data_IF_722515823129
#
_entry.id   IF_722515823129
#
_cell.length_a   1.000
_cell.length_b   1.000
_cell.length_c   1.000
_cell.angle_alpha   90.00
_cell.angle_beta   90.00
_cell.angle_gamma   90.00
#
_symmetry.space_group_name_H-M   'P 1'
#
loop_
_entity.id
_entity.type
_entity.pdbx_description
1 polymer ?
#
# COMPACT_ATOMS: atom_id res chain seq x y z
N UNK A 1 -7.18 -1.79 13.72
CA UNK A 1 -7.86 -2.51 12.56
C UNK A 1 -8.20 -1.61 11.34
N UNK A 2 -7.20 -1.86 10.68
CA UNK A 2 -7.45 -0.72 8.99
C UNK A 2 -8.25 -1.22 8.35
N UNK A 3 -8.93 -0.46 7.48
CA UNK A 3 -9.79 -0.87 6.76
C UNK A 3 -9.29 0.31 5.55
N UNK A 4 -9.47 -0.37 4.00
CA UNK A 4 -9.16 0.67 3.21
C UNK A 4 -10.46 0.61 2.54
N UNK A 5 -11.52 2.22 2.11
CA UNK A 5 -11.86 2.48 1.03
C UNK A 5 -11.58 2.95 -0.31
N UNK A 6 -11.87 1.49 -1.01
CA UNK A 6 -11.03 1.85 -1.95
C UNK A 6 -11.34 2.42 -3.03
N UNK A 7 -12.99 3.04 -3.17
CA UNK A 7 -13.45 3.62 -4.31
C UNK A 7 -13.25 5.29 -3.45
N UNK A 8 -13.70 5.41 -2.60
CA UNK A 8 -13.37 6.49 -1.82
C UNK A 8 -11.91 6.85 -0.93
N UNK A 9 -11.07 6.43 -1.67
CA UNK A 9 -9.68 6.79 -1.39
C UNK A 9 -9.60 7.05 -0.18
N UNK A 10 -9.33 6.13 0.79
CA UNK A 10 -9.34 6.61 2.48
C UNK A 10 -9.07 5.66 3.15
N UNK A 11 -8.50 6.12 4.17
CA UNK A 11 -7.82 4.76 5.06
C UNK A 11 -9.01 5.25 6.29
N UNK A 12 -9.78 4.01 6.93
CA UNK A 12 -10.62 3.95 7.88
C UNK A 12 -9.56 3.11 8.99
N UNK A 13 -9.22 3.72 10.51
CA UNK A 13 -9.02 3.05 11.30
C UNK A 13 -9.79 3.02 12.78
N UNK A 14 -10.11 1.80 13.13
CA UNK A 14 -10.65 0.98 14.93
C UNK A 14 -9.76 0.96 15.35
N UNK A 15 -9.75 1.51 16.65
CA UNK A 15 -9.12 1.24 17.76
C UNK A 15 -9.76 0.51 18.63
N UNK A 16 -10.69 -0.27 18.68
CA UNK A 16 -11.79 -0.98 19.45
C UNK A 16 -13.15 -0.06 20.21
N UNK A 17 -12.61 1.51 20.21
CA UNK A 17 -13.50 2.17 21.19
C UNK A 17 -14.09 2.95 19.72
N UNK A 18 -12.96 3.79 19.10
CA UNK A 18 -13.39 4.48 18.32
C UNK A 18 -13.11 4.26 16.87
N UNK A 19 -13.71 5.21 15.73
CA UNK A 19 -13.17 4.84 14.41
C UNK A 19 -13.10 6.30 14.06
N UNK A 20 -12.21 6.19 13.05
CA UNK A 20 -12.04 7.69 12.26
C UNK A 20 -11.85 7.24 11.01
N UNK A 21 -11.89 8.21 9.76
CA UNK A 21 -11.13 8.36 8.42
C UNK A 21 -9.98 9.11 8.35
N UNK A 22 -8.81 8.91 7.47
CA UNK A 22 -7.94 9.58 7.32
C UNK A 22 -8.22 9.57 5.67
N UNK A 23 -7.96 10.63 5.44
CA UNK A 23 -7.73 11.66 3.49
C UNK A 23 -6.07 11.63 3.72
N UNK A 24 -6.08 11.68 2.61
CA UNK A 24 -4.47 11.72 2.06
C UNK A 24 -4.61 11.55 0.45
N UNK A 25 -3.69 12.54 -0.30
CA UNK A 25 -3.40 12.21 -1.33
C UNK A 25 -2.57 10.70 -1.64
N UNK A 26 -1.59 10.31 -1.00
CA UNK A 26 -1.48 8.97 -0.93
C UNK A 26 -2.04 7.86 -1.40
N UNK A 27 -3.40 8.10 -0.90
CA UNK A 27 -4.70 7.16 -1.49
C UNK A 27 -5.12 7.25 -1.98
N UNK A 28 -4.94 8.13 -3.51
CA UNK A 28 -5.61 7.94 -4.75
C UNK A 28 -4.98 7.48 -5.36
N UNK A 29 -5.53 7.05 -6.51
CA UNK A 29 -5.05 6.37 -7.49
C UNK A 29 -4.03 7.45 -8.69
N UNK A 30 -3.47 7.18 -9.51
CA UNK A 30 -2.75 7.96 -10.81
C UNK A 30 -3.46 7.46 -11.95
N UNK A 31 -4.10 8.53 -12.33
CA UNK A 31 -4.52 8.13 -13.84
C UNK A 31 -3.92 7.94 -14.69
N UNK A 32 -2.28 7.81 -14.73
CA UNK A 32 -1.60 6.97 -15.76
C UNK A 32 -1.50 5.41 -15.32
N UNK A 33 -1.84 4.97 -14.40
CA UNK A 33 -1.97 3.81 -13.86
C UNK A 33 -3.59 3.17 -13.86
N UNK A 34 -4.31 3.92 -14.26
CA UNK A 34 -5.59 3.23 -14.18
C UNK A 34 -5.87 2.64 -15.41
N UNK A 35 -5.55 2.65 -16.61
CA UNK A 35 -5.68 1.36 -17.72
C UNK A 35 -4.73 0.23 -17.03
N UNK A 36 -5.59 -1.23 -16.92
CA UNK A 36 -4.99 -2.62 -17.39
C UNK A 36 -5.19 -3.39 -18.27
N UNK A 37 -3.82 -3.93 -18.60
CA UNK A 37 -3.96 -5.33 -19.52
C UNK A 37 -3.48 -6.62 -19.01
N UNK A 38 -4.45 -7.36 -19.10
CA UNK A 38 -4.71 -9.05 -17.90
C UNK A 38 -4.84 -9.99 -19.06
N UNK A 39 -4.23 -10.66 -19.68
CA UNK A 39 -4.40 -11.41 -20.63
C UNK A 39 -4.77 -11.21 -22.08
N UNK A 40 -4.16 -9.99 -22.33
CA UNK A 40 -4.76 -8.92 -23.55
C UNK A 40 -6.23 -8.40 -23.43
N UNK A 41 -6.79 -8.45 -22.53
CA UNK A 41 -8.14 -8.03 -22.29
C UNK A 41 -7.36 -6.07 -21.58
N UNK A 42 -7.81 -5.12 -22.15
CA UNK A 42 -7.65 -3.92 -21.50
C UNK A 42 -9.08 -3.66 -20.70
N UNK A 43 -8.95 -2.84 -19.67
CA UNK A 43 -10.19 -1.86 -18.67
C UNK A 43 -9.67 -1.07 -17.98
N UNK A 44 -10.53 -0.36 -17.53
CA UNK A 44 -10.15 0.93 -16.96
C UNK A 44 -10.46 0.90 -15.26
N UNK A 45 -9.89 1.26 -13.92
CA UNK A 45 -9.80 0.80 -12.78
C UNK A 45 -9.20 2.34 -12.19
N UNK A 46 -10.02 2.64 -11.65
CA UNK A 46 -9.11 4.07 -10.73
C UNK A 46 -9.32 3.37 -9.18
N UNK A 47 -9.35 2.42 -8.98
CA UNK A 47 -9.42 2.49 -7.76
C UNK A 47 -8.11 2.90 -6.78
N UNK A 48 -8.11 3.60 -5.29
CA UNK A 48 -7.66 4.11 -4.71
C UNK A 48 -6.79 3.02 -3.49
N UNK A 49 -6.41 3.53 -2.29
CA UNK A 49 -5.63 2.30 -1.64
C UNK A 49 -6.41 0.99 -1.58
N UNK A 50 -5.80 0.15 -1.44
CA UNK A 50 -6.40 -1.42 -1.88
C UNK A 50 -5.34 -2.29 -1.13
N UNK A 51 -3.94 -2.54 -1.55
CA UNK A 51 -3.00 -3.71 -1.65
C UNK A 51 -2.47 -2.96 0.14
N UNK A 52 -2.26 -3.92 1.20
CA UNK A 52 -1.87 -3.66 2.67
C UNK A 52 -1.62 -4.77 2.97
N UNK A 53 -0.65 -4.30 3.85
CA UNK A 53 0.13 -5.17 4.55
C UNK A 53 0.88 -4.60 6.00
N UNK A 54 0.77 -5.44 7.21
CA UNK A 54 1.22 -4.84 8.49
C UNK A 54 2.53 -5.40 8.49
N UNK A 55 3.83 -4.88 8.60
CA UNK A 55 4.93 -5.51 8.65
C UNK A 55 4.71 -6.50 10.15
N UNK A 56 6.02 -7.08 9.80
CA UNK A 56 6.35 -7.41 11.52
C UNK A 56 6.95 -6.55 12.26
N UNK A 57 7.62 -6.64 13.27
CA UNK A 57 8.12 -5.61 13.93
C UNK A 57 9.98 -5.32 13.36
N UNK A 58 10.00 -4.14 13.21
CA UNK A 58 11.13 -3.68 12.52
C UNK A 58 11.62 -3.13 13.72
N UNK A 59 13.32 -3.53 14.33
CA UNK A 59 13.42 -2.23 15.17
C UNK A 59 12.50 -1.79 16.73
N UNK A 60 12.21 -2.70 16.87
CA UNK A 60 10.67 -2.04 17.84
C UNK A 60 9.51 -1.09 16.93
N UNK A 61 9.42 -0.69 15.92
CA UNK A 61 8.54 0.19 14.93
C UNK A 61 7.78 -1.06 14.31
N UNK A 62 6.41 -0.94 13.93
CA UNK A 62 5.88 -1.63 13.18
C UNK A 62 4.94 -0.33 12.32
N UNK A 63 5.06 -1.21 10.64
CA UNK A 63 4.57 -0.23 9.87
C UNK A 63 3.40 -0.51 8.95
N UNK A 64 2.30 0.03 8.38
CA UNK A 64 1.64 -0.50 7.65
C UNK A 64 1.66 0.00 6.24
N UNK A 65 2.41 -0.61 5.26
CA UNK A 65 2.68 -0.68 3.82
C UNK A 65 1.53 -0.72 3.54
N UNK A 66 1.26 0.08 2.09
CA UNK A 66 -0.20 0.43 1.14
C UNK A 66 0.34 0.73 -0.44
N UNK A 67 -1.09 0.69 -0.93
CA UNK A 67 -0.81 1.47 -2.05
C UNK A 67 -1.88 1.71 -2.70
N UNK A 68 -2.57 2.83 -3.36
CA UNK A 68 -3.64 2.43 -4.39
C UNK A 68 -3.05 1.79 -5.48
N UNK A 69 -4.72 0.80 -5.94
CA UNK A 69 -4.50 -0.49 -6.94
C UNK A 69 -3.74 0.47 -8.32
N UNK A 70 -4.40 1.09 -8.92
CA UNK A 70 -3.96 2.07 -9.82
C UNK A 70 -2.85 2.89 -9.46
N UNK A 71 -2.13 2.63 -9.57
CA UNK A 71 -0.29 3.58 -9.00
C UNK A 71 0.38 2.59 -9.57
N UNK A 72 2.27 3.03 -9.40
CA UNK A 72 3.36 2.07 -9.72
C UNK A 72 3.79 2.19 -8.08
N UNK A 73 3.24 3.35 -7.41
CA UNK A 73 3.97 4.12 -5.97
C UNK A 73 3.67 2.62 -4.46
N UNK A 74 5.05 2.59 -3.99
CA UNK A 74 4.59 1.92 -2.47
C UNK A 74 5.07 3.40 -1.41
N UNK A 75 3.70 3.16 -0.64
CA UNK A 75 3.75 3.66 0.66
C UNK A 75 3.70 3.34 1.96
N UNK A 76 4.04 3.32 2.73
CA UNK A 76 4.21 2.95 4.36
C UNK A 76 4.09 4.66 5.12
N UNK A 77 3.05 3.98 6.13
CA UNK A 77 3.37 4.64 7.85
C UNK A 77 3.68 4.00 8.77
N UNK A 78 4.33 4.37 9.83
CA UNK A 78 4.15 3.94 11.05
C UNK A 78 3.00 3.89 11.99
N UNK A 79 2.82 2.71 12.36
CA UNK A 79 1.61 2.16 13.18
C UNK A 79 1.33 3.27 14.11
N UNK A 80 2.28 3.53 15.20
CA UNK A 80 2.16 4.76 16.32
C UNK A 80 1.86 5.82 15.73
N UNK A 81 1.96 6.31 14.87
CA UNK A 81 1.57 7.55 14.30
C UNK A 81 0.12 7.47 13.36
N UNK A 82 -0.11 5.83 12.74
CA UNK A 82 -1.36 5.96 12.43
C UNK A 82 -2.02 5.75 13.51
N UNK A 83 -2.14 5.50 15.23
CA UNK A 83 -3.17 5.50 15.74
C UNK A 83 -3.15 6.74 16.28
N UNK A 84 -2.31 7.72 16.67
CA UNK A 84 -2.76 8.86 17.21
C UNK A 84 -2.94 9.95 15.55
N UNK A 85 -3.99 9.27 14.66
CA UNK A 85 -4.05 10.45 13.52
C UNK A 85 -5.26 11.06 13.87
N UNK A 86 -5.70 10.12 14.74
CA UNK A 86 -7.60 11.41 15.54
C UNK A 86 -6.95 12.97 15.35
N UNK A 87 -5.84 13.02 15.65
CA UNK A 87 -5.38 14.40 16.52
C UNK A 87 -4.27 15.33 15.77
N UNK A 88 -3.33 14.17 15.31
CA UNK A 88 -2.25 14.85 14.82
C UNK A 88 -1.97 14.02 13.03
N UNK A 89 -1.01 15.16 12.67
CA UNK A 89 -1.32 14.58 11.19
C UNK A 89 -0.18 13.21 10.93
N UNK A 90 -0.29 12.27 9.88
CA UNK A 90 0.11 10.95 9.58
C UNK A 90 1.50 11.77 8.41
N UNK A 91 2.82 10.88 9.22
CA UNK A 91 3.95 10.97 7.91
C UNK A 91 3.68 9.78 7.55
N UNK A 92 3.81 9.93 6.04
CA UNK A 92 4.00 8.89 5.40
C UNK A 92 5.08 8.99 4.57
N UNK A 93 5.52 7.69 4.11
CA UNK A 93 7.09 7.26 3.03
C UNK A 93 6.15 6.93 1.79
N UNK A 94 6.49 7.65 0.88
CA UNK A 94 6.43 7.01 -0.27
C UNK A 94 7.52 6.92 -1.21
N UNK A 95 7.39 6.12 -1.92
CA UNK A 95 8.18 5.70 -3.00
C UNK A 95 7.85 5.53 -4.52
N UNK A 96 8.00 6.85 -5.00
CA UNK A 96 7.55 6.97 -6.34
C UNK A 96 7.84 5.67 -7.23
N UNK A 97 7.00 5.54 -8.34
CA UNK A 97 7.41 4.49 -9.59
C UNK A 97 8.56 3.26 -8.62
N UNK A 98 7.94 2.76 -7.50
CA UNK A 98 8.31 1.57 -6.97
C UNK A 98 8.58 0.45 -7.63
N UNK A 99 7.11 -0.05 -7.85
CA UNK A 99 6.86 -1.04 -8.72
C UNK A 99 7.10 -0.96 -10.28
N UNK A 100 7.38 -2.67 -10.66
CA UNK A 100 7.23 -2.14 -12.65
C UNK A 100 5.95 -2.11 -13.01
N UNK A 101 4.90 -2.77 -12.35
CA UNK A 101 3.48 -2.49 -12.75
C UNK A 101 2.42 -2.51 -11.32
N UNK A 102 0.89 -1.82 -11.80
CA UNK A 102 0.58 -2.32 -10.74
C UNK A 102 0.20 -3.75 -9.65
N UNK A 103 -0.29 -3.52 -8.63
CA UNK A 103 0.26 -4.72 -8.07
C UNK A 103 -0.87 -4.97 -7.12
N UNK A 104 -2.01 -6.65 -6.98
CA UNK A 104 -3.01 -6.70 -5.83
C UNK A 104 -2.48 -6.57 -3.77
N UNK A 105 -2.88 -7.74 -3.91
CA UNK A 105 -3.10 -8.29 -2.52
C UNK A 105 -1.53 -8.42 -1.96
N UNK A 106 -0.92 -7.60 -0.80
CA UNK A 106 0.42 -7.86 -0.01
C UNK A 106 0.19 -8.65 1.08
N UNK A 107 1.17 -8.84 1.32
CA UNK A 107 1.08 -9.81 2.90
C UNK A 107 2.77 -10.03 3.14
N UNK A 108 2.89 -9.74 4.31
CA UNK A 108 4.28 -9.64 5.07
C UNK A 108 4.45 -11.33 5.61
N UNK A 109 5.65 -11.81 5.45
CA UNK A 109 6.06 -12.77 6.39
C UNK A 109 7.26 -12.56 7.49
N UNK A 110 6.83 -13.28 8.47
CA UNK A 110 7.36 -12.88 9.92
C UNK A 110 8.77 -12.64 9.76
N UNK A 111 9.66 -12.97 9.22
CA UNK A 111 10.70 -12.73 8.56
C UNK A 111 11.04 -11.04 7.72
N UNK A 112 10.19 -10.39 7.51
CA UNK A 112 10.37 -9.19 6.95
C UNK A 112 10.46 -9.38 5.48
N UNK A 113 10.10 -10.12 4.61
CA UNK A 113 9.79 -10.33 3.27
C UNK A 113 8.00 -10.01 3.10
N UNK A 114 8.14 -8.89 2.38
CA UNK A 114 6.43 -8.22 1.83
C UNK A 114 6.38 -9.40 0.70
N UNK A 115 5.02 -9.92 0.14
CA UNK A 115 4.78 -10.67 -1.02
C UNK A 115 3.74 -9.96 -1.86
N UNK A 116 3.80 -9.28 -3.14
CA UNK A 116 2.48 -8.98 -3.64
C UNK A 116 2.68 -9.39 -5.20
N UNK A 117 1.30 -9.83 -5.26
CA UNK A 117 0.96 -10.03 -6.91
C UNK A 117 1.04 -8.80 -7.72
N UNK A 118 2.04 -8.85 -9.19
CA UNK A 118 2.01 -7.96 -9.83
C UNK A 118 0.99 -8.42 -11.30
N UNK A 119 0.36 -7.35 -11.65
CA UNK A 119 -0.64 -7.38 -12.29
C UNK A 119 -0.47 -7.89 -13.82
N UNK A 120 0.06 -6.40 -14.41
CA UNK A 120 0.50 -6.94 -15.46
C UNK A 120 1.58 -8.31 -16.30
N UNK A 121 2.18 -8.33 -14.94
CA UNK A 121 3.09 -9.50 -15.29
C UNK A 121 2.89 -10.61 -14.46
N UNK A 122 1.93 -10.94 -14.57
CA UNK A 122 0.88 -12.41 -13.97
C UNK A 122 2.36 -12.94 -13.10
N UNK A 123 2.24 -12.44 -11.96
CA UNK A 123 3.69 -12.91 -11.23
C UNK A 123 3.45 -12.53 -10.11
N UNK A 124 4.39 -13.27 -9.19
CA UNK A 124 4.34 -12.61 -7.25
C UNK A 124 5.86 -12.46 -7.05
N UNK A 125 5.70 -11.15 -6.98
CA UNK A 125 7.03 -10.18 -6.80
C UNK A 125 7.51 -10.86 -4.68
N UNK A 126 8.92 -10.05 -4.79
CA UNK A 126 8.72 -10.01 -3.08
C UNK A 126 9.52 -9.14 -3.03
N UNK A 127 9.82 -8.19 -1.71
CA UNK A 127 11.25 -7.36 -1.40
C UNK A 127 11.33 -7.16 -0.05
N UNK A 128 12.54 -7.64 0.32
CA UNK A 128 12.74 -7.85 1.86
C UNK A 128 13.56 -6.09 2.39
N UNK A 129 12.61 -5.95 3.73
CA UNK A 129 12.77 -4.99 4.60
C UNK A 129 13.97 -4.73 4.69
N UNK A 130 15.20 -5.16 4.68
CA UNK A 130 16.35 -4.50 4.94
C UNK A 130 16.78 -4.17 3.88
N UNK A 131 16.59 -4.22 2.56
CA UNK A 131 16.97 -3.19 1.50
C UNK A 131 16.19 -2.31 0.88
N UNK A 132 16.38 -0.88 0.70
CA UNK A 132 15.54 0.06 -0.02
C UNK A 132 14.53 -0.53 -1.15
N UNK A 133 12.87 -0.13 -0.57
CA UNK A 133 12.78 -0.38 -1.70
C UNK A 133 13.13 0.44 -3.38
N UNK A 134 13.10 -0.40 -4.77
CA UNK A 134 13.17 0.36 -5.54
C UNK A 134 13.15 -0.87 -6.48
N UNK A 135 13.13 -0.70 -8.17
CA UNK A 135 13.13 -1.92 -9.32
C UNK A 135 13.91 -3.02 -8.99
N UNK A 136 14.98 -2.09 -8.43
CA UNK A 136 16.20 -3.24 -8.33
C UNK A 136 16.02 -4.40 -7.23
N UNK A 137 15.58 -4.36 -6.21
CA UNK A 137 15.34 -5.09 -5.01
C UNK A 137 13.83 -5.84 -5.06
N UNK A 138 12.58 -5.75 -6.24
CA UNK A 138 11.77 -6.56 -6.22
C UNK A 138 11.82 -7.53 -6.96
#
# INVERSE_FOLDING_TARGET
VYMADVTGNGLIIYNGTSLWRLESPVFAYQEAAANFTIAGEDFYLDDGILGMALSPPIANHRYLMFRPLASFDMVSAETSNLHHSFSNPVRYTLVSSALPSQAASMAFSSTGVLFFGLIQGHSIACWNVNKPIGPENI
#
